data_IF_722590855469
#
_entry.id   IF_722590855469
#
_cell.length_a   1.000
_cell.length_b   1.000
_cell.length_c   1.000
_cell.angle_alpha   90.00
_cell.angle_beta   90.00
_cell.angle_gamma   90.00
#
_symmetry.space_group_name_H-M   'P 1'
#
loop_
_entity.id
_entity.type
_entity.pdbx_description
1 polymer ?
#
# COMPACT_ATOMS: atom_id res chain seq x y z
N UNK A 1 -7.41 3.07 -23.54
CA UNK A 1 -7.51 3.81 -22.43
C UNK A 1 -6.36 3.65 -21.47
N UNK A 2 -5.18 4.46 -21.05
CA UNK A 2 -4.38 4.20 -19.69
C UNK A 2 -4.88 4.46 -18.62
N UNK A 3 -4.71 3.71 -17.79
CA UNK A 3 -5.28 3.41 -16.15
C UNK A 3 -4.08 4.04 -15.18
N UNK A 4 -4.63 4.47 -13.92
CA UNK A 4 -3.60 4.65 -13.08
C UNK A 4 -3.95 2.84 -12.11
N UNK A 5 -2.78 2.08 -12.22
CA UNK A 5 -2.82 0.99 -11.65
C UNK A 5 -3.33 0.81 -10.18
N UNK A 6 -3.12 2.11 -9.54
CA UNK A 6 -3.80 2.09 -8.86
C UNK A 6 -5.62 2.08 -8.76
N UNK A 7 -6.16 3.25 -9.40
CA UNK A 7 -7.24 2.78 -9.39
C UNK A 7 -7.92 1.10 -10.66
N UNK A 8 -7.38 1.01 -11.79
CA UNK A 8 -7.41 -0.74 -11.80
C UNK A 8 -7.36 -1.58 -10.78
N UNK A 9 -6.03 -1.48 -9.50
CA UNK A 9 -6.96 -2.62 -8.61
C UNK A 9 -7.68 -2.31 -7.61
N UNK A 10 -7.78 -0.95 -7.50
CA UNK A 10 -9.17 -0.52 -6.74
C UNK A 10 -10.61 -1.13 -7.27
N UNK A 11 -10.48 -1.08 -8.51
CA UNK A 11 -11.96 -0.93 -9.65
C UNK A 11 -11.91 -2.24 -10.74
N UNK A 12 -11.32 -3.00 -10.43
CA UNK A 12 -10.92 -4.51 -11.60
C UNK A 12 -11.86 -4.34 -12.13
N UNK A 13 -13.01 -4.60 -11.28
CA UNK A 13 -14.41 -5.47 -11.85
C UNK A 13 -14.68 -4.48 -13.04
N UNK A 14 -15.07 -3.32 -12.92
CA UNK A 14 -15.19 -2.53 -13.85
C UNK A 14 -14.04 -2.26 -15.43
N UNK A 15 -13.14 -2.55 -15.07
CA UNK A 15 -12.15 -2.33 -15.83
C UNK A 15 -12.04 -3.55 -16.52
N UNK A 16 -12.65 -4.43 -16.44
CA UNK A 16 -12.71 -6.41 -16.61
C UNK A 16 -13.64 -5.64 -17.98
N UNK A 17 -14.94 -5.30 -17.31
CA UNK A 17 -16.30 -5.07 -18.17
C UNK A 17 -16.03 -3.99 -19.09
N UNK A 18 -14.82 -2.97 -19.50
CA UNK A 18 -14.77 -2.38 -20.10
C UNK A 18 -14.32 -3.04 -21.26
N UNK A 19 -12.84 -3.88 -20.79
CA UNK A 19 -12.30 -5.14 -21.56
C UNK A 19 -13.19 -5.82 -22.26
N UNK A 20 -14.29 -6.34 -22.05
CA UNK A 20 -15.21 -7.19 -22.55
C UNK A 20 -16.14 -6.53 -23.35
N UNK A 21 -16.29 -5.32 -23.38
CA UNK A 21 -16.76 -4.45 -24.27
C UNK A 21 -16.30 -3.43 -25.63
N UNK A 22 -15.08 -4.31 -25.46
CA UNK A 22 -14.07 -3.95 -26.84
C UNK A 22 -13.19 -2.80 -26.08
N UNK A 23 -13.40 -1.86 -25.30
CA UNK A 23 -12.14 -0.99 -24.48
C UNK A 23 -10.97 -1.32 -24.71
N UNK A 24 -9.70 -1.42 -24.99
CA UNK A 24 -8.50 -1.44 -24.30
C UNK A 24 -7.99 -0.62 -23.36
N UNK A 25 -8.13 -1.19 -22.29
CA UNK A 25 -7.54 -0.91 -20.97
C UNK A 25 -6.11 -0.95 -20.76
N UNK A 26 -4.95 0.25 -20.34
CA UNK A 26 -3.70 -0.59 -20.27
C UNK A 26 -3.42 0.01 -19.08
N UNK A 27 -3.24 -0.60 -17.73
CA UNK A 27 -2.45 -0.20 -16.56
C UNK A 27 -1.22 0.11 -16.81
N UNK A 28 -0.93 1.61 -15.96
CA UNK A 28 0.47 2.43 -16.27
C UNK A 28 0.42 2.15 -14.49
N UNK A 29 1.80 2.35 -14.44
CA UNK A 29 2.23 2.66 -13.16
C UNK A 29 2.55 4.14 -13.43
N UNK A 30 1.62 4.82 -12.76
CA UNK A 30 2.26 6.69 -12.59
C UNK A 30 3.30 6.33 -11.00
N UNK A 31 4.21 7.04 -11.47
CA UNK A 31 5.90 7.12 -10.11
C UNK A 31 4.44 7.73 -8.80
N UNK A 32 4.29 7.69 -8.12
CA UNK A 32 3.55 8.26 -6.85
C UNK A 32 4.02 9.54 -6.82
N UNK A 33 3.61 10.41 -6.83
CA UNK A 33 3.98 11.67 -6.53
C UNK A 33 4.28 11.97 -4.70
N UNK A 34 5.87 12.08 -5.55
CA UNK A 34 6.86 12.39 -3.83
C UNK A 34 6.65 13.55 -3.27
N UNK A 35 5.37 13.58 -2.28
CA UNK A 35 5.36 14.49 -1.59
C UNK A 35 6.63 14.96 -0.69
N UNK A 36 7.30 15.45 -0.98
CA UNK A 36 8.64 15.92 0.25
C UNK A 36 7.37 16.55 1.45
N UNK A 37 7.30 15.07 2.58
CA UNK A 37 7.04 15.39 3.48
C UNK A 37 8.62 15.28 4.23
N UNK A 38 8.50 16.58 4.43
CA UNK A 38 9.55 17.14 5.36
C UNK A 38 10.71 15.92 5.91
N UNK A 39 11.83 15.96 5.80
CA UNK A 39 12.98 14.84 6.38
C UNK A 39 12.71 15.12 7.72
N UNK A 40 12.19 14.10 8.22
CA UNK A 40 12.57 13.93 9.92
C UNK A 40 13.96 13.66 9.92
N UNK A 41 14.85 14.77 10.27
CA UNK A 41 16.42 14.89 9.95
C UNK A 41 16.82 13.51 11.22
N UNK A 42 16.20 13.10 12.08
CA UNK A 42 17.17 12.07 13.24
C UNK A 42 15.93 10.65 13.22
N UNK A 43 17.20 9.94 12.98
CA UNK A 43 16.43 8.44 13.39
C UNK A 43 16.95 8.86 15.35
N UNK A 44 15.35 8.21 16.24
CA UNK A 44 15.85 7.76 17.13
C UNK A 44 16.22 6.32 17.40
N UNK A 45 16.84 5.91 18.27
CA UNK A 45 16.76 4.46 18.93
C UNK A 45 15.94 4.49 20.40
N UNK A 46 15.04 3.76 20.43
CA UNK A 46 14.13 3.87 21.54
C UNK A 46 15.13 2.43 22.51
N UNK A 47 15.27 2.54 23.40
CA UNK A 47 16.13 1.66 24.40
C UNK A 47 15.30 1.11 25.49
N UNK A 48 13.66 0.70 25.25
CA UNK A 48 13.17 0.23 25.49
C UNK A 48 12.72 -1.08 25.33
N UNK A 49 12.19 -1.72 25.76
CA UNK A 49 11.95 -3.87 25.27
C UNK A 49 10.76 -3.75 24.82
N UNK A 50 10.70 -3.32 23.51
CA UNK A 50 9.43 -3.07 23.38
C UNK A 50 8.71 -4.50 22.65
N UNK A 51 9.87 -5.39 22.53
CA UNK A 51 9.44 -6.86 21.79
C UNK A 51 9.24 -7.35 23.64
N UNK A 52 10.02 -7.32 24.70
CA UNK A 52 9.37 -8.23 26.03
C UNK A 52 7.99 -7.64 26.18
N UNK A 53 7.95 -6.16 26.17
CA UNK A 53 6.65 -5.54 26.72
C UNK A 53 5.49 -6.24 26.28
N UNK A 54 5.60 -5.92 24.73
CA UNK A 54 3.97 -6.42 23.62
C UNK A 54 4.09 -8.01 23.33
N UNK A 55 4.84 -8.66 24.34
CA UNK A 55 5.13 -10.76 23.81
C UNK A 55 3.47 -11.02 23.70
N UNK A 56 2.88 -10.38 24.90
CA UNK A 56 1.51 -11.06 25.28
C UNK A 56 1.09 -10.41 24.51
N UNK A 57 0.76 -9.28 23.84
CA UNK A 57 -0.17 -8.62 23.03
C UNK A 57 -0.01 -9.16 21.34
N UNK A 58 1.70 -9.88 20.92
CA UNK A 58 1.85 -10.15 20.05
C UNK A 58 1.47 -11.68 19.49
N UNK A 59 1.23 -12.25 20.48
CA UNK A 59 0.86 -13.80 20.55
C UNK A 59 -0.61 -14.12 20.95
N UNK A 60 -0.94 -13.00 21.40
CA UNK A 60 -2.62 -13.07 21.61
C UNK A 60 -3.17 -12.36 20.10
N UNK A 61 -2.65 -12.13 19.44
CA UNK A 61 -3.20 -11.10 18.12
C UNK A 61 -2.54 -12.10 17.16
N UNK A 62 -1.26 -12.77 16.77
CA UNK A 62 -0.87 -13.31 15.77
C UNK A 62 -0.40 -15.17 16.11
N UNK A 63 -0.98 -15.31 17.32
CA UNK A 63 -0.33 -16.55 18.14
C UNK A 63 -1.72 -17.24 17.38
N UNK A 64 -1.10 -18.43 16.77
CA UNK A 64 -2.48 -19.58 16.51
C UNK A 64 -2.88 -19.95 17.78
#
# INVERSE_FOLDING_TARGET
MQVNLHDAKTHLSRYVEQALDGDEVVPVSTTPRRRQLGFMRTKGIASADLKGDFAVDINTMFGC
#
